data_IF_504019471240
#
_entry.id   IF_504019471240
#
_cell.length_a   1.000
_cell.length_b   1.000
_cell.length_c   1.000
_cell.angle_alpha   90.00
_cell.angle_beta   90.00
_cell.angle_gamma   90.00
#
_symmetry.space_group_name_H-M   'P 1'
#
loop_
_entity.id
_entity.type
_entity.pdbx_description
1 polymer ?
#
# COMPACT_ATOMS: atom_id res chain seq x y z
N UNK A 1 -13.06 10.05 10.70
CA UNK A 1 -12.38 8.92 10.92
C UNK A 1 -12.00 8.65 9.23
N UNK A 2 -10.59 8.69 8.35
CA UNK A 2 -10.48 8.47 7.59
C UNK A 2 -10.39 7.02 7.11
N UNK A 3 -10.27 6.56 5.86
CA UNK A 3 -9.89 4.82 5.63
C UNK A 3 -8.72 4.62 6.30
N UNK A 4 -8.19 3.64 6.24
CA UNK A 4 -7.35 2.92 6.51
C UNK A 4 -6.77 1.95 5.03
N UNK A 5 -5.44 2.72 4.31
CA UNK A 5 -5.05 2.33 2.55
C UNK A 5 -4.02 1.16 3.13
N UNK A 6 -3.97 0.27 2.63
CA UNK A 6 -3.44 -1.25 2.44
C UNK A 6 -2.52 -1.39 0.91
N UNK A 7 -1.47 -1.43 1.18
CA UNK A 7 -0.77 -1.67 -0.14
C UNK A 7 0.21 -3.10 0.15
N UNK A 8 -0.16 -3.61 -1.05
CA UNK A 8 0.58 -4.91 -1.33
C UNK A 8 1.50 -4.70 -2.46
N UNK A 9 2.78 -4.23 -2.05
CA UNK A 9 3.72 -3.91 -3.21
C UNK A 9 4.77 -5.07 -3.89
N UNK A 10 4.35 -5.06 -4.99
CA UNK A 10 5.05 -6.69 -5.89
C UNK A 10 6.08 -5.48 -7.09
N UNK A 11 6.72 -7.08 -7.78
CA UNK A 11 7.78 -6.02 -8.56
C UNK A 11 7.19 -5.42 -9.92
N UNK A 12 5.81 -6.04 -9.77
CA UNK A 12 5.00 -6.15 -11.70
C UNK A 12 3.90 -5.10 -11.34
N UNK A 13 3.70 -5.34 -10.35
CA UNK A 13 2.10 -5.03 -9.79
C UNK A 13 1.58 -4.69 -8.06
N UNK A 14 0.79 -3.53 -8.03
CA UNK A 14 1.01 -3.36 -6.36
C UNK A 14 -0.62 -3.55 -6.08
N UNK A 15 -1.15 -4.17 -5.36
CA UNK A 15 -2.62 -4.56 -4.67
C UNK A 15 -2.71 -3.51 -3.96
N UNK A 16 -4.29 -2.82 -3.60
CA UNK A 16 -4.43 -1.85 -2.79
C UNK A 16 -5.60 -2.41 -2.39
N UNK A 17 -6.15 -2.12 -1.26
CA UNK A 17 -7.43 -2.39 -0.41
C UNK A 17 -7.63 -0.96 0.52
N UNK A 18 -8.43 -0.60 1.15
CA UNK A 18 -9.44 0.24 1.96
C UNK A 18 -10.06 -0.16 2.68
N UNK A 19 -10.30 0.27 3.98
CA UNK A 19 -11.19 -0.31 5.05
C UNK A 19 -12.44 1.15 4.10
N UNK A 20 -13.75 0.07 4.76
CA UNK A 20 -14.73 1.94 5.07
C UNK A 20 -14.52 2.37 6.06
N UNK A 21 -15.40 3.73 5.65
CA UNK A 21 -15.41 5.12 6.92
C UNK A 21 -15.45 4.33 8.23
N UNK A 22 -16.13 3.45 8.79
CA UNK A 22 -15.87 2.71 10.40
C UNK A 22 -14.66 1.92 10.82
N UNK A 23 -14.05 1.63 9.66
CA UNK A 23 -12.79 0.80 9.80
C UNK A 23 -13.05 -0.39 10.27
N UNK A 24 -14.03 -1.05 9.72
CA UNK A 24 -14.81 -2.28 10.08
C UNK A 24 -14.42 -3.21 9.34
N UNK A 25 -14.17 -3.41 7.75
CA UNK A 25 -13.97 -3.90 7.27
C UNK A 25 -13.24 -3.86 5.52
N UNK A 26 -12.10 -4.38 5.33
CA UNK A 26 -11.01 -4.37 4.15
C UNK A 26 -11.88 -4.17 2.91
N UNK A 27 -12.05 -3.80 2.00
CA UNK A 27 -12.56 -4.34 0.81
C UNK A 27 -11.15 -3.67 -0.48
N UNK A 28 -11.09 -4.89 -1.06
CA UNK A 28 -10.23 -4.92 -2.69
C UNK A 28 -10.57 -4.03 -3.79
N UNK A 29 -9.31 -2.77 -3.59
CA UNK A 29 -9.70 -1.59 -4.20
C UNK A 29 -9.62 -2.05 -5.80
N UNK A 30 -8.03 -2.23 -6.31
CA UNK A 30 -7.69 -2.33 -7.56
C UNK A 30 -6.52 -2.99 -7.50
N UNK A 31 -5.86 -3.76 -8.36
CA UNK A 31 -4.17 -4.03 -8.75
C UNK A 31 -3.63 -2.78 -9.76
N UNK A 32 -2.57 -2.41 -9.80
CA UNK A 32 -1.86 -1.43 -10.34
C UNK A 32 -0.87 -1.67 -10.82
N UNK A 33 0.08 -1.34 -11.76
CA UNK A 33 1.18 -2.13 -12.41
C UNK A 33 2.40 -0.79 -11.80
N UNK A 34 3.58 -1.34 -11.08
CA UNK A 34 4.55 -0.26 -10.34
C UNK A 34 4.65 1.06 -10.88
N UNK A 35 4.54 1.01 -12.56
CA UNK A 35 4.92 2.59 -13.03
C UNK A 35 3.74 3.55 -12.88
N UNK A 36 2.73 3.17 -12.35
CA UNK A 36 1.37 3.84 -12.17
C UNK A 36 0.46 4.20 -10.52
N UNK A 37 1.67 3.21 -10.00
CA UNK A 37 1.39 3.19 -8.41
C UNK A 37 1.70 5.16 -7.98
N UNK A 38 2.29 5.95 -8.15
CA UNK A 38 2.45 7.25 -7.58
C UNK A 38 1.44 7.94 -8.28
N UNK A 39 0.84 7.41 -9.62
CA UNK A 39 -0.32 8.83 -9.67
C UNK A 39 -0.92 8.09 -9.49
N UNK A 40 -1.84 6.78 -9.06
CA UNK A 40 -3.11 6.35 -8.84
C UNK A 40 -2.73 6.84 -6.98
N UNK A 41 -1.72 7.03 -6.14
CA UNK A 41 -1.86 6.98 -4.52
C UNK A 41 -2.33 8.64 -4.50
N UNK A 42 -1.70 9.50 -5.83
CA UNK A 42 -1.92 10.92 -5.84
C UNK A 42 -3.50 11.04 -5.79
N UNK A 43 -4.18 10.56 -7.13
CA UNK A 43 -5.68 10.99 -7.52
C UNK A 43 -6.50 10.59 -5.89
N UNK A 44 -6.29 9.02 -5.32
CA UNK A 44 -6.90 8.48 -4.30
C UNK A 44 -6.92 9.31 -2.94
N UNK A 45 -5.30 9.72 -2.77
CA UNK A 45 -5.64 10.68 -1.54
C UNK A 45 -6.02 11.85 -1.68
N UNK A 46 -6.08 12.47 -2.56
CA UNK A 46 -6.68 13.66 -2.87
C UNK A 46 -8.77 13.54 -3.12
N UNK A 47 -9.13 12.61 -3.42
CA UNK A 47 -10.50 11.61 -3.13
C UNK A 47 -10.69 11.46 -2.16
N UNK A 48 -10.26 10.43 -1.62
CA UNK A 48 -10.75 9.95 -0.08
C UNK A 48 -10.22 10.51 1.10
N UNK A 49 -10.37 10.59 2.42
CA UNK A 49 -9.96 10.88 3.63
C UNK A 49 -9.51 9.65 3.97
N UNK A 50 -8.26 9.61 4.23
CA UNK A 50 -7.02 8.41 4.69
C UNK A 50 -6.56 8.52 5.96
N UNK A 51 -6.37 8.13 7.22
CA UNK A 51 -5.76 8.75 8.28
C UNK A 51 -4.84 7.86 8.33
N UNK A 52 -4.46 6.68 7.69
CA UNK A 52 -3.58 5.31 7.97
C UNK A 52 -3.15 4.55 6.42
N UNK A 53 -1.78 4.67 6.38
CA UNK A 53 -1.62 3.34 5.02
C UNK A 53 -0.49 2.83 5.67
N UNK A 54 -1.17 1.42 5.59
CA UNK A 54 -0.58 0.19 5.99
C UNK A 54 0.95 -0.50 4.50
N UNK A 55 1.97 -0.82 4.70
CA UNK A 55 2.57 -1.59 3.51
C UNK A 55 2.83 -2.93 3.91
N UNK A 56 2.25 -3.83 3.21
CA UNK A 56 2.77 -5.10 3.82
C UNK A 56 4.54 -5.50 4.23
N UNK A 57 4.92 -6.05 5.38
CA UNK A 57 6.25 -6.26 5.41
C UNK A 57 6.69 -7.57 5.02
N UNK A 58 7.05 -8.07 4.28
CA UNK A 58 7.77 -9.02 3.63
C UNK A 58 8.49 -10.26 4.35
N UNK A 59 8.22 -10.87 4.86
CA UNK A 59 8.95 -12.02 5.82
C UNK A 59 9.06 -13.30 4.99
N UNK A 60 10.18 -14.07 5.41
CA UNK A 60 10.65 -15.53 5.18
C UNK A 60 9.61 -16.46 6.03
N UNK A 61 9.24 -17.68 6.07
CA UNK A 61 8.79 -18.87 6.65
C UNK A 61 9.81 -18.96 8.22
N UNK A 62 10.38 -18.08 8.29
CA UNK A 62 11.35 -18.03 9.54
C UNK A 62 11.09 -16.41 9.92
N UNK A 63 10.03 -16.12 9.65
CA UNK A 63 9.84 -14.73 10.19
C UNK A 63 10.71 -13.65 9.98
N UNK A 64 11.85 -13.89 9.26
CA UNK A 64 13.02 -12.93 8.96
C UNK A 64 12.49 -12.15 7.62
N UNK A 65 13.23 -11.23 8.02
CA UNK A 65 13.22 -10.07 6.33
C UNK A 65 13.68 -10.87 4.97
N UNK A 66 12.46 -10.79 4.02
CA UNK A 66 13.02 -12.28 2.85
C UNK A 66 13.65 -10.85 1.76
N UNK A 67 14.34 -11.80 0.85
CA UNK A 67 14.81 -10.76 0.03
C UNK A 67 13.70 -9.94 -1.14
N UNK A 68 12.46 -10.09 -0.74
CA UNK A 68 11.67 -8.92 -1.59
C UNK A 68 11.56 -7.33 -0.54
N UNK A 69 12.38 -6.91 0.58
CA UNK A 69 13.00 -5.91 1.35
C UNK A 69 13.48 -5.18 0.53
N UNK A 70 14.24 -5.60 -0.40
CA UNK A 70 14.80 -4.56 -1.24
C UNK A 70 14.50 -3.96 -2.25
N UNK A 71 12.94 -4.50 -2.41
CA UNK A 71 11.98 -3.52 -3.52
C UNK A 71 10.98 -2.35 -2.31
N UNK A 72 10.62 -3.17 -1.38
CA UNK A 72 9.61 -2.00 -0.77
C UNK A 72 10.40 -1.37 0.12
N UNK A 73 11.66 -1.46 0.74
CA UNK A 73 12.02 -0.44 1.43
C UNK A 73 12.49 1.12 0.69
N UNK A 74 12.76 1.00 -0.37
CA UNK A 74 12.91 2.02 -1.67
C UNK A 74 11.60 2.91 -1.40
N UNK A 75 10.34 2.03 -1.94
CA UNK A 75 9.04 2.21 -1.60
C UNK A 75 8.38 3.11 -0.80
N UNK A 76 8.23 2.13 0.72
CA UNK A 76 8.55 2.99 1.58
C UNK A 76 9.11 4.58 1.67
N UNK A 77 9.99 4.68 1.71
CA UNK A 77 11.20 5.64 1.89
C UNK A 77 10.24 6.74 0.91
N UNK A 78 10.17 6.52 -0.44
CA UNK A 78 9.19 7.42 -1.39
C UNK A 78 7.73 8.04 -0.30
N UNK A 79 7.33 6.95 0.09
CA UNK A 79 5.77 6.91 0.34
C UNK A 79 5.80 8.00 1.70
N UNK A 80 6.89 7.93 2.57
CA UNK A 80 6.83 8.83 3.39
C UNK A 80 7.68 10.20 3.13
N UNK A 81 7.79 10.45 1.68
CA UNK A 81 7.75 12.15 1.20
C UNK A 81 6.91 12.14 0.31
N UNK A 82 5.66 11.73 0.51
CA UNK A 82 4.10 12.14 -0.26
C UNK A 82 3.81 12.36 0.44
#
# INVERSE_FOLDING_TARGET
>A
MGRILAIDYGQKRVGIAATDELQIIANGLVTVPVKDIWSYLRNYLATENVDCIVVGEPRDMKNRPSDASRFIEPFVGKLRKT
#
